data_IF_295434876269
#
_entry.id   IF_295434876269
#
_cell.length_a   1.000
_cell.length_b   1.000
_cell.length_c   1.000
_cell.angle_alpha   90.00
_cell.angle_beta   90.00
_cell.angle_gamma   90.00
#
_symmetry.space_group_name_H-M   'P 1'
#
loop_
_entity.id
_entity.type
_entity.pdbx_description
1 polymer ?
#
# COMPACT_ATOMS: atom_id res chain seq x y z
N UNK A 1 2.91 -10.40 -68.84
CA UNK A 1 1.92 -10.96 -67.32
C UNK A 1 3.45 -11.30 -66.22
N UNK A 2 4.02 -10.11 -65.90
CA UNK A 2 5.00 -10.30 -65.06
C UNK A 2 4.17 -9.92 -63.81
N UNK A 3 4.66 -10.55 -62.80
CA UNK A 3 4.05 -10.70 -61.30
C UNK A 3 5.07 -9.16 -60.83
N UNK A 4 4.31 -8.11 -59.97
CA UNK A 4 4.23 -7.05 -58.93
C UNK A 4 4.82 -7.22 -57.59
N UNK A 5 5.76 -6.30 -57.56
CA UNK A 5 5.99 -6.06 -55.95
C UNK A 5 6.57 -7.25 -54.82
N UNK A 6 6.83 -7.05 -53.83
CA UNK A 6 7.03 -5.51 -52.76
C UNK A 6 8.30 -6.00 -52.46
N UNK A 7 9.34 -5.09 -51.90
CA UNK A 7 10.62 -5.06 -51.14
C UNK A 7 10.22 -5.30 -49.43
N UNK A 8 10.41 -6.13 -48.81
CA UNK A 8 10.08 -6.43 -47.56
C UNK A 8 11.05 -5.13 -46.52
N UNK A 9 10.43 -4.32 -45.85
CA UNK A 9 10.42 -3.82 -44.64
C UNK A 9 10.33 -4.23 -43.66
N UNK A 10 11.16 -5.14 -42.62
CA UNK A 10 11.37 -5.39 -41.69
C UNK A 10 11.57 -3.89 -40.67
N UNK A 11 10.03 -3.26 -39.93
CA UNK A 11 9.66 -2.34 -39.16
C UNK A 11 10.37 -3.79 -37.83
N UNK A 12 11.80 -3.34 -37.36
CA UNK A 12 11.72 -4.13 -36.20
C UNK A 12 11.28 -3.21 -35.11
N UNK A 13 10.06 -4.17 -34.42
CA UNK A 13 9.75 -3.35 -33.29
C UNK A 13 10.29 -2.92 -32.38
N UNK A 14 9.85 -1.85 -32.35
CA UNK A 14 10.89 -0.62 -30.92
C UNK A 14 9.84 -1.66 -29.91
N UNK A 15 10.21 -1.76 -29.26
CA UNK A 15 10.41 -2.76 -27.91
C UNK A 15 10.02 -1.67 -26.99
N UNK A 16 8.36 -0.74 -27.05
CA UNK A 16 8.30 -0.09 -26.41
C UNK A 16 8.22 -0.82 -24.70
N UNK A 17 9.58 -0.37 -24.28
CA UNK A 17 9.63 -1.13 -22.76
C UNK A 17 8.47 -0.80 -21.88
N UNK A 18 7.50 -1.53 -21.64
CA UNK A 18 5.90 -1.63 -20.68
C UNK A 18 6.90 -0.96 -19.51
N UNK A 19 6.92 0.20 -19.27
CA UNK A 19 7.67 0.79 -17.68
C UNK A 19 6.16 -0.17 -17.01
N UNK A 20 6.80 -0.68 -16.08
CA UNK A 20 5.81 -1.69 -14.47
C UNK A 20 5.17 -0.10 -14.47
N UNK A 21 3.75 -0.17 -14.80
CA UNK A 21 2.90 0.27 -13.90
C UNK A 21 3.35 0.07 -12.70
N UNK A 22 3.70 0.91 -11.78
CA UNK A 22 3.78 0.65 -10.40
C UNK A 22 2.16 0.53 -9.72
N UNK A 23 1.95 -0.69 -9.83
CA UNK A 23 1.02 -1.77 -8.83
C UNK A 23 0.90 -0.66 -7.94
N UNK A 24 -0.27 0.34 -7.80
CA UNK A 24 -0.24 0.74 -6.36
C UNK A 24 -0.50 -0.78 -5.42
N UNK A 25 0.43 -1.16 -5.06
CA UNK A 25 0.24 -1.59 -3.99
C UNK A 25 -0.25 -0.80 -3.19
N UNK A 26 -1.39 -0.55 -2.86
CA UNK A 26 -2.06 0.22 -1.98
C UNK A 26 -1.56 -0.44 -0.42
N UNK A 27 -0.47 0.32 -0.03
CA UNK A 27 -0.13 -0.06 1.05
C UNK A 27 -1.22 -0.80 2.08
N UNK A 28 -1.54 -1.71 2.62
CA UNK A 28 -3.13 -1.73 3.22
C UNK A 28 -2.00 -1.01 4.55
N UNK A 29 -2.77 0.35 5.06
CA UNK A 29 -2.52 0.97 6.30
C UNK A 29 -2.07 -0.15 7.39
N UNK A 30 -1.86 0.13 8.32
CA UNK A 30 -1.91 -0.85 9.47
C UNK A 30 -3.24 -1.17 9.78
N UNK A 31 -3.67 -0.14 10.19
CA UNK A 31 -5.46 -0.08 10.69
C UNK A 31 -5.89 -0.82 9.94
N UNK A 32 -5.77 -1.02 8.34
CA UNK A 32 -6.83 -2.06 7.49
C UNK A 32 -6.13 -3.49 7.78
N UNK A 33 -4.88 -3.83 7.43
CA UNK A 33 -4.57 -4.78 8.52
C UNK A 33 -5.10 -5.41 9.89
N UNK A 34 -5.35 -4.52 10.92
CA UNK A 34 -5.61 -4.98 11.85
C UNK A 34 -7.24 -5.14 11.54
N UNK A 35 -8.49 -4.05 11.56
CA UNK A 35 -9.61 -4.44 10.72
C UNK A 35 -9.71 -5.77 10.23
N UNK A 36 -8.86 -6.15 9.22
CA UNK A 36 -8.87 -7.83 8.70
C UNK A 36 -8.90 -8.90 9.28
N UNK A 37 -7.43 -8.16 10.00
CA UNK A 37 -7.22 -9.33 11.16
C UNK A 37 -8.22 -9.62 12.43
N UNK A 38 -8.95 -8.71 13.04
CA UNK A 38 -10.42 -8.75 13.32
C UNK A 38 -11.33 -9.16 13.12
N UNK A 39 -11.92 -8.93 11.92
CA UNK A 39 -12.54 -9.76 10.89
C UNK A 39 -12.92 -11.27 10.78
N UNK A 40 -11.55 -11.80 10.39
CA UNK A 40 -11.14 -13.13 10.43
C UNK A 40 -10.85 -13.72 11.83
N UNK A 41 -11.52 -13.03 13.13
CA UNK A 41 -11.36 -13.84 13.98
C UNK A 41 -13.31 -13.57 14.62
N UNK A 42 -13.47 -15.04 15.37
CA UNK A 42 -14.59 -15.05 15.80
C UNK A 42 -14.18 -14.69 17.75
N UNK A 43 -15.41 -13.87 17.98
CA UNK A 43 -14.96 -13.12 19.24
C UNK A 43 -15.35 -14.16 20.56
N UNK A 44 -16.21 -15.32 20.21
CA UNK A 44 -16.43 -16.37 21.29
C UNK A 44 -15.16 -17.40 21.11
N UNK A 45 -14.25 -17.45 19.83
CA UNK A 45 -12.87 -18.06 20.08
C UNK A 45 -11.77 -18.60 20.34
N UNK A 46 -11.67 -19.26 21.31
CA UNK A 46 -9.99 -18.91 22.08
C UNK A 46 -9.05 -18.89 20.97
N UNK A 47 -8.05 -17.83 20.98
CA UNK A 47 -7.60 -17.32 20.33
C UNK A 47 -6.22 -18.05 20.71
N UNK A 48 -5.84 -19.09 19.42
CA UNK A 48 -4.58 -19.95 19.16
C UNK A 48 -3.45 -19.16 19.32
N UNK A 49 -2.23 -19.10 19.46
CA UNK A 49 -1.10 -18.21 19.82
C UNK A 49 -0.68 -17.92 18.77
N UNK A 50 -1.02 -18.68 17.19
CA UNK A 50 -0.88 -18.03 16.22
C UNK A 50 -1.41 -16.92 16.00
N UNK A 51 -3.08 -16.61 15.96
CA UNK A 51 -3.72 -15.87 15.98
C UNK A 51 -3.67 -14.64 17.11
N UNK A 52 -3.25 -15.11 17.96
CA UNK A 52 -2.59 -14.15 18.69
C UNK A 52 -1.41 -13.19 18.79
N UNK A 53 -0.39 -13.93 18.12
CA UNK A 53 0.74 -13.04 17.65
C UNK A 53 0.17 -11.99 16.52
N UNK A 54 -0.81 -12.67 15.73
CA UNK A 54 -1.02 -11.85 14.49
C UNK A 54 -1.47 -10.90 14.63
N UNK A 55 -2.61 -11.16 15.29
CA UNK A 55 -3.38 -9.74 16.05
C UNK A 55 -2.58 -8.92 16.56
N UNK A 56 -1.38 -9.16 18.10
CA UNK A 56 -0.68 -8.34 18.31
C UNK A 56 0.26 -7.29 17.18
N UNK A 57 0.78 -8.23 16.39
CA UNK A 57 1.72 -7.52 15.25
C UNK A 57 0.80 -6.51 14.71
N UNK A 58 -0.27 -6.84 14.12
CA UNK A 58 -0.86 -6.07 13.16
C UNK A 58 -1.58 -4.89 13.83
N UNK A 59 -2.18 -4.88 15.34
CA UNK A 59 -2.32 -3.96 16.32
C UNK A 59 -1.17 -2.87 16.62
N UNK A 60 -0.11 -3.39 16.72
CA UNK A 60 1.43 -2.62 16.72
C UNK A 60 1.82 -1.72 16.15
N UNK A 61 1.29 -2.39 14.37
CA UNK A 61 1.52 -1.73 13.28
C UNK A 61 0.96 -0.71 13.25
N UNK A 62 -0.56 -0.81 13.83
CA UNK A 62 -1.58 0.05 13.05
C UNK A 62 -1.69 1.43 14.56
N UNK A 63 -0.84 0.99 15.44
CA UNK A 63 -0.69 2.07 16.77
C UNK A 63 0.14 2.85 16.22
N UNK A 64 1.36 2.02 15.95
CA UNK A 64 2.59 3.01 15.50
C UNK A 64 2.35 3.75 14.62
N UNK A 65 1.53 3.35 13.14
CA UNK A 65 1.08 4.28 11.96
C UNK A 65 0.58 5.16 12.64
N UNK A 66 -0.65 5.46 13.20
CA UNK A 66 -2.24 6.17 13.90
C UNK A 66 -0.72 7.02 14.84
N UNK A 67 0.10 6.89 15.73
CA UNK A 67 1.01 7.66 16.40
C UNK A 67 2.00 8.75 15.42
N UNK A 68 2.65 8.02 14.84
CA UNK A 68 3.29 8.31 13.35
C UNK A 68 2.54 9.79 12.67
N UNK A 69 1.44 9.34 12.47
CA UNK A 69 0.38 10.52 12.18
C UNK A 69 -0.03 11.46 13.16
N UNK A 70 -0.23 11.31 14.09
CA UNK A 70 -1.31 12.21 15.16
C UNK A 70 -0.33 13.54 15.74
N UNK A 71 1.09 12.72 15.74
CA UNK A 71 2.29 13.33 16.65
C UNK A 71 3.02 14.48 15.64
N UNK A 72 3.17 14.41 14.15
CA UNK A 72 3.38 15.89 13.48
C UNK A 72 2.18 16.43 13.61
N UNK A 73 1.27 16.09 13.51
CA UNK A 73 -0.17 16.84 13.24
C UNK A 73 -0.54 17.91 15.16
N UNK A 74 -0.18 17.04 15.71
CA UNK A 74 -0.24 17.99 17.04
C UNK A 74 1.52 18.91 17.17
N UNK A 75 2.34 18.52 16.70
CA UNK A 75 3.22 19.38 17.14
C UNK A 75 2.92 21.21 15.69
N UNK A 76 2.67 20.68 14.68
CA UNK A 76 2.15 21.71 13.86
C UNK A 76 0.91 22.91 14.49
N UNK A 77 -0.14 21.83 15.00
CA UNK A 77 -0.90 22.54 15.71
C UNK A 77 -0.18 23.43 16.72
N UNK A 78 0.82 23.41 17.94
CA UNK A 78 1.33 23.45 18.84
C UNK A 78 2.12 24.62 18.00
N UNK A 79 2.76 24.46 17.11
CA UNK A 79 3.74 25.56 16.51
C UNK A 79 2.67 26.81 15.95
N UNK A 80 1.36 26.58 15.40
CA UNK A 80 0.74 27.33 14.64
C UNK A 80 0.23 28.43 15.88
N UNK A 81 0.08 27.84 17.33
CA UNK A 81 -0.77 28.27 18.71
C UNK A 81 0.10 29.33 18.87
N UNK A 82 2.04 29.18 18.69
CA UNK A 82 2.77 29.38 18.99
C UNK A 82 3.69 30.87 18.39
N UNK A 83 2.94 30.63 17.13
CA UNK A 83 3.34 31.72 15.95
C UNK A 83 2.06 32.66 16.01
N UNK A 84 1.33 32.60 16.76
CA UNK A 84 0.53 33.85 16.82
C UNK A 84 0.85 35.29 17.25
N UNK A 85 0.88 36.58 16.39
CA UNK A 85 1.43 37.41 16.71
C UNK A 85 1.02 38.32 18.07
#
# INVERSE_FOLDING_TARGET
MGPPVTKSRTASNESRAVAPTPSSVSMTTGTERLVRTLLEMNDDATVHGRDAKTLRDAAAMAITEVWNDARPATTNLARKINEVP
#
